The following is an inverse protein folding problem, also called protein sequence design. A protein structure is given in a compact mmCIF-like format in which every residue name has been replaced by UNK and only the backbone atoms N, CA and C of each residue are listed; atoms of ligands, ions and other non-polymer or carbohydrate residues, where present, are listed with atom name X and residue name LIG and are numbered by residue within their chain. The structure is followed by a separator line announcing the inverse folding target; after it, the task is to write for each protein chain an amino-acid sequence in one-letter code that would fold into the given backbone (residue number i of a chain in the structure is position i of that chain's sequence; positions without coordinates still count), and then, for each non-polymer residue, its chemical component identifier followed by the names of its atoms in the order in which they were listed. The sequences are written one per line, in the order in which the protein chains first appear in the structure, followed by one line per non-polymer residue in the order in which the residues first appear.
data_IF_568532936510
#
_entry.id   IF_568532936510
#
_cell.length_a   1.000
_cell.length_b   1.000
_cell.length_c   1.000
_cell.angle_alpha   90.00
_cell.angle_beta   90.00
_cell.angle_gamma   90.00
#
_symmetry.space_group_name_H-M   'P 1'
#
loop_
_entity.id
_entity.type
_entity.pdbx_description
1 polymer ?
#
# COMPACT_ATOMS: atom_id res chain seq x y z
N UNK A 1 48.46 -50.62 18.70
CA UNK A 1 47.41 -51.42 18.24
C UNK A 1 46.49 -51.23 17.99
N UNK A 2 45.53 -51.56 17.02
CA UNK A 2 44.40 -50.91 16.06
C UNK A 2 43.48 -51.54 16.92
N UNK A 3 41.99 -50.90 17.19
CA UNK A 3 40.80 -51.04 16.82
C UNK A 3 39.78 -50.28 16.57
N UNK A 4 39.40 -50.46 15.23
CA UNK A 4 38.03 -49.73 14.42
C UNK A 4 36.71 -50.83 14.73
N UNK A 5 35.61 -49.99 15.14
CA UNK A 5 33.98 -50.69 14.38
C UNK A 5 33.40 -49.84 14.52
N UNK A 6 32.79 -48.74 14.36
CA UNK A 6 31.79 -48.47 12.76
C UNK A 6 30.40 -49.57 13.43
N UNK A 7 29.47 -48.95 12.93
CA UNK A 7 27.72 -49.37 13.31
C UNK A 7 27.18 -47.70 13.50
N UNK A 8 26.48 -46.82 12.43
CA UNK A 8 26.27 -46.84 11.61
C UNK A 8 24.20 -47.34 11.49
N UNK A 9 23.25 -46.49 11.17
CA UNK A 9 21.81 -46.81 11.00
C UNK A 9 20.94 -46.12 12.29
N UNK A 10 20.48 -44.76 11.64
CA UNK A 10 18.98 -44.61 11.80
C UNK A 10 17.64 -44.99 12.30
N UNK A 11 17.04 -44.44 13.08
CA UNK A 11 15.79 -44.77 13.38
C UNK A 11 15.28 -43.78 13.72
N UNK A 12 14.45 -43.45 12.66
CA UNK A 12 13.29 -42.02 12.82
C UNK A 12 12.36 -42.54 14.05
N UNK A 13 12.58 -41.32 14.83
CA UNK A 13 11.41 -40.93 15.67
C UNK A 13 10.11 -39.62 15.26
N UNK A 14 9.32 -40.41 14.32
CA UNK A 14 8.11 -39.35 13.80
C UNK A 14 7.62 -39.01 15.65
N UNK A 15 7.50 -37.92 15.86
CA UNK A 15 6.80 -36.98 16.68
C UNK A 15 6.84 -35.51 17.21
N UNK A 16 6.06 -34.38 16.56
CA UNK A 16 5.00 -34.62 16.99
C UNK A 16 4.07 -33.03 16.36
N UNK A 17 2.72 -33.22 16.08
CA UNK A 17 1.98 -31.58 16.06
C UNK A 17 2.89 -30.83 16.61
N UNK A 18 3.23 -29.75 16.99
CA UNK A 18 2.62 -28.39 17.34
C UNK A 18 1.97 -27.38 16.26
N UNK A 19 0.76 -27.11 16.14
CA UNK A 19 0.29 -26.21 16.89
C UNK A 19 0.71 -25.23 17.01
N UNK A 20 0.79 -24.03 16.63
CA UNK A 20 0.22 -22.53 17.34
C UNK A 20 0.59 -21.61 16.41
N UNK A 21 -0.02 -20.37 15.90
CA UNK A 21 0.60 -19.39 15.37
C UNK A 21 0.79 -18.60 14.08
N UNK A 22 -0.70 -18.59 13.10
CA UNK A 22 -0.97 -17.92 12.43
C UNK A 22 -0.15 -16.62 12.11
N UNK A 23 0.89 -16.71 11.36
CA UNK A 23 1.36 -16.07 10.40
C UNK A 23 0.39 -15.25 9.55
N UNK A 24 -0.60 -14.82 9.35
CA UNK A 24 -1.34 -13.78 8.48
C UNK A 24 -0.12 -12.53 8.96
N UNK A 25 0.16 -12.18 7.79
CA UNK A 25 1.16 -11.49 7.18
C UNK A 25 0.11 -9.89 7.40
N UNK A 26 -0.05 -8.97 8.16
CA UNK A 26 -0.05 -7.89 7.97
C UNK A 26 -1.76 -7.40 7.74
N UNK A 27 -2.12 -7.12 8.93
CA UNK A 27 -3.07 -6.27 9.12
C UNK A 27 -2.71 -4.91 8.34
N UNK A 28 -2.83 -4.61 7.38
CA UNK A 28 -2.02 -3.13 6.80
C UNK A 28 -3.24 -2.14 7.52
N UNK A 29 -2.20 -1.95 8.16
CA UNK A 29 -2.59 -0.33 8.92
C UNK A 29 -3.25 0.19 7.48
N UNK A 30 -4.81 0.26 6.95
CA UNK A 30 -5.25 0.89 5.91
C UNK A 30 -5.39 2.29 6.47
N UNK A 31 -4.82 2.95 5.38
CA UNK A 31 -5.41 4.60 5.44
C UNK A 31 -6.68 4.64 6.55
N UNK A 32 -6.19 5.64 7.01
CA UNK A 32 -7.76 5.49 8.20
C UNK A 32 -9.13 5.57 7.48
N UNK A 33 -9.57 4.25 7.49
CA UNK A 33 -10.93 4.62 7.13
C UNK A 33 -12.29 5.51 7.72
N UNK A 34 -12.49 6.75 6.89
CA UNK A 34 -13.28 7.93 7.13
C UNK A 34 -12.34 9.10 7.66
N UNK A 35 -11.28 9.53 7.08
CA UNK A 35 -11.15 11.14 6.85
C UNK A 35 -12.47 11.80 6.61
N UNK A 36 -12.17 13.22 6.81
CA UNK A 36 -13.50 13.95 5.72
C UNK A 36 -12.80 14.31 4.79
N UNK A 37 -11.73 13.80 4.12
CA UNK A 37 -10.94 14.10 2.66
C UNK A 37 -11.69 13.01 2.22
N UNK A 38 -11.93 11.42 2.21
CA UNK A 38 -11.59 10.29 1.75
C UNK A 38 -13.23 9.83 2.62
N UNK A 39 -13.91 9.33 1.56
CA UNK A 39 -14.96 8.33 2.03
C UNK A 39 -14.88 6.79 1.77
N UNK A 40 -13.44 6.64 0.98
CA UNK A 40 -12.94 5.39 1.19
C UNK A 40 -11.28 5.69 1.09
N UNK A 41 -10.69 4.78 2.09
CA UNK A 41 -8.68 4.97 1.90
C UNK A 41 -8.48 5.37 0.68
N UNK A 42 -7.61 6.22 -0.10
CA UNK A 42 -7.04 6.49 -1.03
C UNK A 42 -6.25 4.80 -1.88
N UNK A 43 -6.30 4.70 -2.61
CA UNK A 43 -5.52 3.12 -3.36
C UNK A 43 -4.33 3.94 -4.61
N UNK A 44 -3.51 2.88 -4.55
CA UNK A 44 -2.42 3.31 -5.62
C UNK A 44 -2.65 2.25 -6.68
N UNK A 45 -3.43 2.53 -8.38
CA UNK A 45 -3.65 1.67 -9.01
C UNK A 45 -2.36 1.92 -10.69
N UNK A 46 -2.13 0.31 -10.36
CA UNK A 46 -0.61 0.14 -11.63
C UNK A 46 -1.71 -0.15 -12.76
N UNK A 47 -1.62 0.21 -13.68
CA UNK A 47 -1.83 -0.16 -15.10
C UNK A 47 -0.24 0.06 -15.81
N UNK A 48 0.03 -1.44 -16.10
CA UNK A 48 1.30 -1.69 -16.61
C UNK A 48 2.99 -0.71 -16.04
N UNK A 49 3.28 0.21 -17.27
CA UNK A 49 4.16 1.14 -16.53
C UNK A 49 3.59 2.49 -16.03
N UNK A 50 2.19 2.87 -15.92
CA UNK A 50 1.60 3.61 -15.55
C UNK A 50 1.26 3.62 -14.33
N UNK A 51 1.08 5.12 -14.09
CA UNK A 51 0.22 4.92 -11.98
C UNK A 51 -0.70 5.92 -11.86
N UNK A 52 -1.81 5.67 -10.94
CA UNK A 52 -2.71 6.29 -10.45
C UNK A 52 -3.18 6.36 -9.20
N UNK A 53 -3.30 7.86 -8.38
CA UNK A 53 -4.34 7.27 -7.17
C UNK A 53 -5.35 7.76 -7.71
N UNK A 54 -6.48 6.55 -7.13
CA UNK A 54 -8.03 6.53 -7.01
C UNK A 54 -8.17 6.46 -5.70
N UNK A 55 -9.14 7.67 -5.74
CA UNK A 55 -9.86 7.86 -4.21
C UNK A 55 -11.52 8.03 -4.23
N UNK A 56 -12.35 7.81 -3.14
CA UNK A 56 -13.75 8.64 -3.37
C UNK A 56 -13.18 9.63 -2.29
N UNK A 57 -14.00 11.18 -2.93
CA UNK A 57 -14.08 12.34 -2.58
C UNK A 57 -14.92 11.81 -0.89
N UNK A 58 -14.17 12.62 0.56
CA UNK A 58 -15.54 12.29 1.23
C UNK A 58 -16.18 13.16 1.81
N UNK A 59 -16.78 13.81 2.46
CA UNK A 59 -17.70 15.03 3.29
C UNK A 59 -16.59 16.57 3.16
N UNK A 60 -15.62 16.60 2.95
CA UNK A 60 -15.16 17.66 3.62
C UNK A 60 -15.55 18.67 1.97
N UNK A 61 -15.80 19.89 2.53
CA UNK A 61 -16.57 20.83 1.74
C UNK A 61 -16.54 21.44 0.81
N UNK A 62 -14.72 21.41 0.66
CA UNK A 62 -14.07 21.96 -0.62
C UNK A 62 -13.31 20.98 -1.47
N UNK A 63 -13.23 21.39 -2.62
CA UNK A 63 -12.44 20.64 -3.50
C UNK A 63 -10.74 20.42 -3.07
N UNK A 64 -9.85 19.54 -3.31
CA UNK A 64 -9.00 19.24 -2.46
C UNK A 64 -8.16 18.45 -3.47
N UNK A 65 -6.70 19.27 -3.67
CA UNK A 65 -5.56 18.69 -5.14
C UNK A 65 -5.23 17.30 -3.81
N UNK A 66 -4.53 16.46 -5.12
CA UNK A 66 -3.81 14.86 -4.46
C UNK A 66 -2.25 15.72 -5.15
N UNK A 67 -1.49 15.34 -4.51
CA UNK A 67 -0.14 15.15 -5.25
C UNK A 67 0.82 13.82 -4.77
N UNK A 68 1.53 13.35 -5.52
CA UNK A 68 1.94 12.43 -5.18
C UNK A 68 4.03 12.39 -5.81
N UNK A 69 4.56 11.84 -4.89
CA UNK A 69 6.24 12.36 -5.47
C UNK A 69 7.09 11.17 -4.80
N UNK A 70 8.10 10.76 -5.15
CA UNK A 70 9.04 10.21 -4.35
C UNK A 70 9.75 10.79 -3.32
N UNK A 71 9.64 10.08 -2.16
CA UNK A 71 10.61 10.55 -0.84
C UNK A 71 11.10 9.37 0.04
N UNK A 72 12.30 9.29 0.65
CA UNK A 72 13.09 8.72 1.28
C UNK A 72 12.91 6.81 0.73
N UNK A 73 12.72 6.37 -1.10
CA UNK A 73 12.68 5.50 -1.13
C UNK A 73 11.33 4.66 -1.93
N UNK A 74 10.34 5.44 -1.15
CA UNK A 74 8.62 5.45 -1.12
C UNK A 74 8.22 6.41 -2.16
N UNK A 75 7.02 6.21 -2.44
CA UNK A 75 5.91 6.94 -3.13
C UNK A 75 5.02 7.35 -1.95
N UNK A 76 5.20 8.90 -1.79
CA UNK A 76 4.14 9.48 -0.68
C UNK A 76 3.22 10.59 -1.53
N UNK A 77 2.17 10.54 -1.08
CA UNK A 77 0.89 10.73 -1.84
C UNK A 77 0.68 12.00 -0.85
N UNK A 78 0.00 13.23 -0.66
CA UNK A 78 -0.34 14.33 -0.07
C UNK A 78 -1.31 14.87 -0.45
N UNK A 79 -2.24 16.05 0.20
CA UNK A 79 -3.15 16.89 -0.10
C UNK A 79 -2.13 18.13 -0.45
N UNK A 80 -2.39 18.56 -1.25
CA UNK A 80 -1.40 19.80 -1.75
C UNK A 80 -2.27 21.12 -1.44
N UNK A 81 -3.11 21.28 -1.51
CA UNK A 81 -4.17 22.38 -1.45
C UNK A 81 -5.65 21.96 -1.64
N UNK A 82 -6.82 23.39 -1.10
CA UNK A 82 -8.08 23.19 -1.62
C UNK A 82 -8.55 24.36 -2.24
N UNK A 83 -9.29 23.99 -3.42
CA UNK A 83 -9.75 25.63 -4.28
C UNK A 83 -11.53 25.58 -3.92
N UNK A 84 -11.99 26.94 -4.04
CA UNK A 84 -13.04 26.85 -3.08
C UNK A 84 -14.08 27.24 -3.98
N UNK A 85 -15.09 26.04 -3.39
CA UNK A 85 -16.79 26.06 -4.53
C UNK A 85 -16.45 25.01 -5.08
N UNK A 86 -17.56 23.89 -5.03
CA UNK A 86 -17.68 22.68 -5.82
C UNK A 86 -17.99 21.76 -4.50
N UNK A 87 -19.33 21.10 -5.06
CA UNK A 87 -20.06 19.46 -4.03
C UNK A 87 -19.32 18.72 -4.95
N UNK A 88 -18.51 17.61 -5.13
CA UNK A 88 -17.88 16.32 -5.11
C UNK A 88 -17.99 15.25 -4.44
N UNK A 89 -18.71 15.44 -3.10
CA UNK A 89 -18.65 14.11 -2.21
C UNK A 89 -19.39 13.29 -2.98
N UNK A 90 -18.85 11.62 -2.42
CA UNK A 90 -18.88 10.46 -3.18
C UNK A 90 -18.65 10.42 -4.62
N UNK A 91 -18.19 11.69 -5.22
CA UNK A 91 -17.39 11.35 -6.41
C UNK A 91 -16.33 10.14 -6.64
N UNK A 92 -16.21 9.48 -7.03
CA UNK A 92 -14.71 8.56 -7.61
C UNK A 92 -13.40 9.49 -8.29
N UNK A 93 -12.44 10.07 -7.95
CA UNK A 93 -11.95 10.51 -8.74
C UNK A 93 -10.72 9.82 -8.93
N UNK A 94 -10.18 9.69 -10.04
CA UNK A 94 -8.74 8.99 -10.68
C UNK A 94 -7.42 10.11 -11.16
N UNK A 95 -6.71 10.12 -10.15
CA UNK A 95 -5.58 11.12 -11.08
C UNK A 95 -4.60 10.50 -11.38
N UNK A 96 -3.77 10.68 -12.90
CA UNK A 96 -2.44 10.19 -12.82
C UNK A 96 -1.20 10.51 -12.04
N UNK A 97 -0.41 9.60 -11.54
CA UNK A 97 1.01 9.96 -11.08
C UNK A 97 2.18 10.41 -11.78
N UNK A 98 2.11 11.61 -12.41
CA UNK A 98 2.80 12.13 -13.26
C UNK A 98 4.78 12.54 -12.34
N UNK A 99 4.88 11.95 -11.85
CA UNK A 99 6.44 12.18 -11.02
C UNK A 99 7.71 11.03 -11.54
N UNK A 100 8.58 12.09 -11.50
CA UNK A 100 9.84 10.40 -12.50
C UNK A 100 10.09 9.82 -11.31
N UNK A 101 10.67 8.90 -11.42
CA UNK A 101 11.13 7.37 -10.56
C UNK A 101 9.64 7.43 -9.51
N UNK A 102 8.43 7.83 -9.40
CA UNK A 102 7.23 7.15 -8.91
C UNK A 102 7.35 5.56 -8.89
N UNK A 103 7.50 5.03 -10.04
CA UNK A 103 7.50 3.45 -10.24
C UNK A 103 8.29 2.51 -9.35
N UNK A 104 9.74 3.28 -9.37
CA UNK A 104 10.93 2.66 -8.95
C UNK A 104 10.65 2.51 -7.28
N UNK A 105 10.18 4.02 -6.79
CA UNK A 105 9.75 4.17 -5.24
C UNK A 105 8.95 3.10 -5.10
N UNK A 106 7.75 3.17 -5.58
CA UNK A 106 6.80 2.30 -5.35
C UNK A 106 7.12 0.77 -5.47
N UNK A 107 8.10 0.36 -6.37
CA UNK A 107 8.52 -0.96 -6.48
C UNK A 107 9.42 -0.98 -4.85
N UNK A 108 10.25 0.07 -4.33
CA UNK A 108 11.53 -0.27 -3.57
C UNK A 108 10.66 -0.32 -2.34
N UNK A 109 10.01 0.71 -2.11
CA UNK A 109 9.26 1.61 -0.84
C UNK A 109 7.75 0.95 -0.38
N UNK A 110 6.93 0.43 -1.61
CA UNK A 110 5.55 0.97 -1.73
C UNK A 110 4.87 2.55 -1.23
N UNK A 111 3.67 2.56 -1.15
CA UNK A 111 3.07 3.69 -1.02
C UNK A 111 2.47 4.02 0.30
N UNK A 112 2.73 5.16 0.27
CA UNK A 112 2.19 5.63 1.35
C UNK A 112 1.62 7.42 1.32
N UNK A 113 0.77 7.75 2.18
CA UNK A 113 -0.54 9.00 2.32
C UNK A 113 0.40 10.11 3.59
N UNK A 114 0.82 11.13 3.92
CA UNK A 114 1.06 11.75 4.74
C UNK A 114 -0.19 12.81 4.43
N UNK A 115 -1.12 12.30 5.69
CA UNK A 115 -1.99 12.86 6.26
C UNK A 115 -2.01 14.26 6.71
N UNK A 116 -3.15 15.35 6.86
CA UNK A 116 -2.47 16.45 7.12
C UNK A 116 -2.26 16.53 8.57
N UNK A 117 -2.70 15.58 9.38
CA UNK A 117 -1.92 15.07 11.02
C UNK A 117 -0.29 15.58 10.90
N UNK A 118 -0.06 14.64 10.42
CA UNK A 118 1.51 14.63 10.44
C UNK A 118 2.05 12.69 9.65
N UNK A 119 0.43 12.23 10.19
CA UNK A 119 0.80 10.50 9.40
C UNK A 119 1.02 10.11 8.43
N UNK A 120 2.19 9.09 8.32
CA UNK A 120 2.18 8.21 7.15
C UNK A 120 0.98 7.20 7.39
N UNK A 121 -0.23 6.61 6.75
CA UNK A 121 -0.45 6.22 6.41
C UNK A 121 -0.12 4.99 5.33
N UNK A 122 0.28 3.60 5.17
CA UNK A 122 0.40 2.66 3.85
C UNK A 122 -0.73 2.91 2.90
N UNK A 123 -0.56 3.14 2.40
CA UNK A 123 -1.33 2.98 0.94
C UNK A 123 -1.82 1.76 0.28
N UNK A 124 -2.91 1.06 -0.30
CA UNK A 124 -2.74 -0.63 -0.90
C UNK A 124 -2.55 -0.13 -2.41
N UNK A 125 -1.79 -1.09 -2.61
CA UNK A 125 -1.36 -0.84 -4.10
C UNK A 125 -2.33 -2.01 -4.89
N UNK A 126 -3.14 -1.71 -5.94
CA UNK A 126 -4.60 -2.69 -6.63
C UNK A 126 -3.67 -2.54 -8.15
N UNK A 127 -3.26 -3.56 -8.63
CA UNK A 127 -3.33 -4.14 -10.24
C UNK A 127 -4.65 -3.51 -11.00
N UNK A 128 -4.76 -2.19 -11.84
CA UNK A 128 -5.67 -2.10 -12.71
C UNK A 128 -5.66 -3.35 -13.58
N UNK A 129 -6.67 -3.37 -14.45
CA UNK A 129 -6.67 -4.13 -15.73
C UNK A 129 -6.77 -2.74 -16.81
N UNK A 130 -6.84 -3.45 -17.92
CA UNK A 130 -6.30 -1.79 -18.59
C UNK A 130 -7.08 -0.70 -18.89
N UNK A 131 -6.50 0.29 -19.33
CA UNK A 131 -7.62 1.47 -19.32
C UNK A 131 -8.94 1.31 -20.19
N UNK A 132 -9.93 1.84 -20.07
CA UNK A 132 -11.00 2.03 -20.60
C UNK A 132 -11.00 3.24 -21.97
N UNK A 133 -10.44 1.78 -22.84
CA UNK A 133 -10.14 2.78 -24.16
C UNK A 133 -11.24 3.64 -24.87
#
# INVERSE_FOLDING_TARGET
MRSVRARFVSFFVVIGLVSLASCRPSASMVASTETSHFATPPVVVRRGGALSLAFTQGSYPFYFLVACAPLSGRLVCSVRGSASSGNLTGSRVERPIDAPGALEALERGGAAFWEPDGRMTPLRVVVGGPPPG
#
